data_IF_731034069030
#
_entry.id   IF_731034069030
#
_cell.length_a   1.000
_cell.length_b   1.000
_cell.length_c   1.000
_cell.angle_alpha   90.00
_cell.angle_beta   90.00
_cell.angle_gamma   90.00
#
_symmetry.space_group_name_H-M   'P 1'
#
loop_
_entity.id
_entity.type
_entity.pdbx_description
1 polymer ?
#
# COMPACT_ATOMS: atom_id res chain seq x y z
N UNK A 1 30.38 20.34 0.70
CA UNK A 1 30.68 18.83 0.11
C UNK A 1 29.30 18.43 -0.34
N UNK A 2 28.84 18.40 -1.52
CA UNK A 2 27.70 17.37 -1.79
C UNK A 2 27.90 16.37 -1.43
N UNK A 3 27.40 15.87 -0.86
CA UNK A 3 27.22 13.74 -0.50
C UNK A 3 26.47 13.42 -1.44
N UNK A 4 25.52 13.91 -2.07
CA UNK A 4 24.28 13.51 -2.38
C UNK A 4 24.77 12.35 -4.20
N UNK A 5 25.92 12.54 -4.87
CA UNK A 5 26.32 12.00 -5.68
C UNK A 5 26.81 10.72 -5.70
N UNK A 6 27.17 10.70 -3.89
CA UNK A 6 28.15 9.11 -3.46
C UNK A 6 26.92 8.33 -3.41
N UNK A 7 25.50 9.02 -3.21
CA UNK A 7 24.53 8.47 -2.44
C UNK A 7 23.90 7.87 -3.99
N UNK A 8 24.13 8.70 -4.75
CA UNK A 8 23.68 8.18 -6.16
C UNK A 8 24.79 6.92 -6.59
N UNK A 9 25.79 7.00 -7.02
CA UNK A 9 27.04 5.96 -6.84
C UNK A 9 27.02 4.81 -6.31
N UNK A 10 26.26 4.70 -5.14
CA UNK A 10 26.32 3.62 -3.93
C UNK A 10 25.08 2.94 -4.73
N UNK A 11 23.76 3.66 -5.41
CA UNK A 11 22.80 3.02 -6.20
C UNK A 11 22.85 2.58 -7.03
N UNK A 12 24.14 2.48 -8.03
CA UNK A 12 24.62 2.16 -8.65
C UNK A 12 25.23 0.22 -8.30
N UNK A 13 25.58 -0.04 -7.39
CA UNK A 13 25.71 -1.58 -6.93
C UNK A 13 24.79 -1.68 -5.76
N UNK A 14 23.67 -2.98 -6.22
CA UNK A 14 22.82 -2.64 -5.16
C UNK A 14 23.06 -4.14 -4.69
N UNK A 15 22.38 -4.52 -3.40
CA UNK A 15 22.91 -5.64 -2.75
C UNK A 15 21.85 -6.84 -3.25
N UNK A 16 22.38 -8.16 -3.15
CA UNK A 16 21.27 -8.95 -4.14
C UNK A 16 21.41 -10.25 -2.80
N UNK A 17 20.00 -9.99 -2.63
CA UNK A 17 19.41 -11.75 -1.29
C UNK A 17 19.29 -12.69 -2.33
N UNK A 18 19.70 -14.18 -2.00
CA UNK A 18 18.77 -15.04 -2.59
C UNK A 18 17.68 -15.29 -1.78
N UNK A 19 16.56 -15.86 -2.04
CA UNK A 19 15.61 -16.87 -0.86
C UNK A 19 15.75 -17.98 -2.06
N UNK A 20 15.25 -18.70 -1.27
CA UNK A 20 15.13 -20.23 -1.73
C UNK A 20 14.02 -21.27 -0.64
N UNK A 21 13.04 -21.73 -1.36
CA UNK A 21 12.39 -22.96 -0.76
C UNK A 21 12.39 -24.03 -1.61
N UNK A 22 11.71 -25.09 -1.46
CA UNK A 22 11.75 -26.21 -2.01
C UNK A 22 11.26 -25.99 -3.66
N UNK A 23 10.12 -25.08 -4.11
CA UNK A 23 9.89 -24.76 -5.14
C UNK A 23 10.15 -23.69 -5.95
N UNK A 24 10.40 -22.43 -5.33
CA UNK A 24 10.78 -21.50 -5.70
C UNK A 24 12.26 -20.82 -5.31
N UNK A 25 12.97 -20.24 -6.67
CA UNK A 25 14.19 -19.66 -6.11
C UNK A 25 14.16 -18.46 -6.69
N UNK A 26 14.20 -16.86 -5.52
CA UNK A 26 14.14 -15.42 -5.90
C UNK A 26 14.94 -14.89 -5.70
N UNK A 27 15.33 -13.59 -5.93
CA UNK A 27 16.06 -12.89 -5.75
C UNK A 27 15.25 -11.31 -5.29
N UNK A 28 15.60 -10.79 -4.36
CA UNK A 28 15.69 -9.85 -3.92
C UNK A 28 17.16 -8.30 -4.19
N UNK A 29 16.48 -7.46 -4.77
CA UNK A 29 17.74 -6.59 -4.76
C UNK A 29 17.70 -5.16 -4.51
N UNK A 30 18.17 -4.55 -3.51
CA UNK A 30 17.63 -3.46 -3.33
C UNK A 30 18.32 -3.02 -1.68
N UNK A 31 18.07 -2.01 -1.03
CA UNK A 31 18.40 -1.48 0.03
C UNK A 31 17.69 -1.84 1.35
N UNK A 32 16.20 -1.40 0.28
CA UNK A 32 14.58 -2.02 1.52
C UNK A 32 14.60 -2.96 2.69
N UNK A 33 14.88 -3.12 3.55
CA UNK A 33 14.65 -4.39 4.31
C UNK A 33 13.23 -4.47 4.36
N UNK A 34 12.78 -3.23 4.29
CA UNK A 34 10.68 -3.12 5.10
C UNK A 34 10.26 -3.99 3.62
N UNK A 35 10.90 -3.48 2.07
CA UNK A 35 10.46 -3.74 0.97
C UNK A 35 11.11 -4.91 1.04
N UNK A 36 12.25 -5.57 1.27
CA UNK A 36 12.54 -6.73 1.13
C UNK A 36 11.60 -7.98 1.96
N UNK A 37 11.12 -7.63 2.99
CA UNK A 37 10.65 -8.35 3.54
C UNK A 37 9.45 -8.55 3.56
N UNK A 38 8.62 -7.29 2.85
CA UNK A 38 7.31 -8.04 2.46
C UNK A 38 7.35 -8.32 1.43
N UNK A 39 8.01 -7.76 0.42
CA UNK A 39 7.47 -8.86 -1.57
C UNK A 39 8.32 -10.21 -0.59
N UNK A 40 9.05 -10.77 -0.10
CA UNK A 40 9.44 -12.10 0.55
C UNK A 40 8.10 -12.92 0.84
N UNK A 41 7.62 -12.27 2.31
CA UNK A 41 6.60 -12.50 2.30
C UNK A 41 5.38 -12.98 1.35
N UNK A 42 5.11 -11.86 0.77
CA UNK A 42 4.23 -12.26 -0.12
C UNK A 42 4.55 -13.42 -1.37
N UNK A 43 5.60 -14.00 -1.65
CA UNK A 43 6.17 -14.58 -2.19
C UNK A 43 6.22 -16.33 -1.83
N UNK A 44 6.66 -16.02 -0.28
CA UNK A 44 7.42 -17.64 0.36
C UNK A 44 6.78 -17.38 1.73
N UNK A 45 6.34 -18.73 1.97
CA UNK A 45 6.12 -18.88 3.37
C UNK A 45 6.96 -19.23 4.38
N UNK A 46 7.16 -19.01 5.56
CA UNK A 46 7.68 -18.68 6.78
C UNK A 46 9.32 -19.66 6.52
N UNK A 47 8.98 -20.56 5.81
CA UNK A 47 10.37 -21.68 5.71
C UNK A 47 11.55 -21.55 4.75
N UNK A 48 11.92 -20.76 4.72
CA UNK A 48 13.17 -20.05 3.82
C UNK A 48 14.35 -20.32 3.85
N UNK A 49 15.23 -20.90 3.08
CA UNK A 49 16.62 -20.29 3.27
C UNK A 49 16.99 -18.74 2.76
N UNK A 50 17.89 -18.29 2.90
CA UNK A 50 17.86 -16.86 2.76
C UNK A 50 20.05 -16.54 2.72
N UNK A 51 20.24 -16.44 1.99
CA UNK A 51 21.62 -16.19 1.65
C UNK A 51 22.04 -14.52 1.04
N UNK A 52 23.05 -14.16 1.24
CA UNK A 52 23.80 -12.75 0.43
C UNK A 52 24.67 -13.27 -0.43
N UNK A 53 23.85 -12.50 -1.96
CA UNK A 53 25.37 -13.08 -2.53
C UNK A 53 26.25 -11.53 -3.39
N UNK A 54 26.71 -11.09 -2.16
CA UNK A 54 26.99 -9.51 -2.64
C UNK A 54 26.76 -8.80 -3.26
N UNK A 55 27.10 -7.56 -3.93
CA UNK A 55 26.88 -6.42 -4.82
C UNK A 55 26.27 -6.74 -6.06
N UNK A 56 25.93 -6.40 -6.76
CA UNK A 56 25.80 -6.05 -8.45
C UNK A 56 25.83 -4.70 -8.91
N UNK A 57 26.20 -4.36 -9.90
CA UNK A 57 25.72 -3.74 -10.89
C UNK A 57 24.36 -3.58 -11.00
N UNK A 58 23.15 -2.35 -11.08
CA UNK A 58 22.08 -2.42 -11.41
C UNK A 58 22.15 -2.50 -13.08
N UNK A 59 22.83 -2.79 -14.13
CA UNK A 59 23.09 -3.22 -15.14
C UNK A 59 23.16 -4.47 -15.62
N UNK A 60 23.85 -5.24 -14.51
CA UNK A 60 23.67 -6.94 -14.36
C UNK A 60 22.48 -7.13 -13.60
N UNK A 61 21.82 -6.94 -13.19
CA UNK A 61 20.74 -7.68 -12.55
C UNK A 61 19.86 -8.25 -13.41
N UNK A 62 19.23 -7.69 -14.86
CA UNK A 62 18.58 -9.25 -15.45
C UNK A 62 19.49 -10.11 -15.98
N UNK A 63 20.72 -9.73 -15.42
CA UNK A 63 21.63 -11.66 -15.84
C UNK A 63 21.44 -12.55 -14.58
N UNK A 64 21.14 -11.72 -13.22
CA UNK A 64 21.08 -12.85 -12.29
C UNK A 64 19.87 -14.05 -12.65
N UNK A 65 18.52 -13.67 -13.68
CA UNK A 65 17.96 -14.78 -13.72
C UNK A 65 18.49 -15.70 -14.83
N UNK A 66 19.57 -15.74 -15.53
CA UNK A 66 20.24 -16.60 -16.09
C UNK A 66 21.29 -17.70 -15.44
N UNK A 67 22.23 -16.58 -14.39
CA UNK A 67 23.85 -16.71 -14.13
C UNK A 67 23.60 -17.25 -12.31
N UNK A 68 22.14 -17.33 -11.95
CA UNK A 68 22.02 -17.77 -10.62
C UNK A 68 20.54 -18.92 -10.84
N UNK A 69 20.15 -19.23 -12.08
CA UNK A 69 19.09 -20.14 -12.36
C UNK A 69 18.03 -19.75 -11.21
N UNK A 70 17.01 -18.05 -11.35
CA UNK A 70 15.84 -17.76 -10.59
C UNK A 70 14.90 -18.08 -11.33
N UNK A 71 13.78 -17.90 -10.83
CA UNK A 71 12.44 -18.20 -10.84
C UNK A 71 12.09 -16.23 -11.44
N UNK A 72 12.13 -15.74 -10.17
CA UNK A 72 11.87 -14.51 -10.34
C UNK A 72 13.25 -13.66 -9.82
N UNK A 73 13.55 -12.28 -10.04
CA UNK A 73 14.04 -11.07 -9.34
C UNK A 73 13.29 -10.10 -9.28
N UNK A 74 13.47 -9.67 -7.73
CA UNK A 74 12.69 -8.42 -7.89
C UNK A 74 13.55 -7.38 -7.11
N UNK A 75 13.92 -6.24 -7.72
CA UNK A 75 14.83 -5.47 -7.82
C UNK A 75 14.52 -3.87 -7.67
N UNK A 76 14.38 -3.28 -6.67
CA UNK A 76 14.44 -1.68 -6.26
C UNK A 76 15.01 -1.13 -7.78
N UNK A 77 14.27 0.22 -8.74
CA UNK A 77 14.33 0.70 -9.67
C UNK A 77 14.59 2.28 -9.90
N UNK A 78 15.29 2.94 -9.99
CA UNK A 78 15.28 4.24 -10.48
C UNK A 78 14.60 4.58 -11.25
N UNK A 79 13.35 5.96 -11.90
CA UNK A 79 12.75 6.29 -12.44
C UNK A 79 14.05 6.48 -13.97
N UNK A 80 15.11 6.93 -13.32
CA UNK A 80 16.23 7.24 -14.45
C UNK A 80 16.87 5.99 -15.83
N UNK A 81 16.83 4.60 -14.96
CA UNK A 81 17.38 3.45 -15.05
C UNK A 81 15.72 2.53 -16.31
N UNK A 82 14.39 3.09 -15.96
CA UNK A 82 13.84 1.88 -16.13
C UNK A 82 13.89 1.39 -17.87
N UNK A 83 13.90 2.92 -18.77
CA UNK A 83 14.96 2.07 -20.00
C UNK A 83 15.49 1.08 -20.31
N UNK A 84 16.47 0.75 -19.35
CA UNK A 84 17.13 -0.30 -19.59
C UNK A 84 16.49 -1.75 -19.50
N UNK A 85 15.89 -1.32 -18.06
CA UNK A 85 14.78 -2.87 -17.72
C UNK A 85 13.36 -3.13 -18.59
N UNK A 86 13.51 -2.21 -19.35
CA UNK A 86 12.40 -2.58 -20.21
C UNK A 86 12.59 -3.62 -21.35
N UNK A 87 13.93 -3.52 -21.72
CA UNK A 87 14.38 -4.55 -22.77
C UNK A 87 14.68 -6.00 -22.53
N UNK A 88 14.20 -6.25 -20.84
CA UNK A 88 14.26 -7.92 -20.57
C UNK A 88 12.54 -8.09 -19.84
N UNK A 89 12.90 -9.70 -20.01
CA UNK A 89 11.57 -9.83 -19.66
C UNK A 89 11.21 -9.72 -18.34
N UNK A 90 10.22 -9.04 -17.91
CA UNK A 90 9.33 -9.24 -16.64
C UNK A 90 8.46 -7.86 -16.50
N UNK A 91 8.31 -7.20 -15.43
CA UNK A 91 6.99 -6.13 -15.17
C UNK A 91 7.78 -5.45 -14.53
N UNK A 92 7.47 -3.46 -14.96
CA UNK A 92 8.11 -2.71 -14.02
C UNK A 92 6.75 -2.09 -13.44
N UNK A 93 6.71 -2.41 -12.43
CA UNK A 93 5.73 -2.08 -11.26
C UNK A 93 5.94 -0.70 -10.37
N UNK A 94 4.82 -0.27 -10.42
CA UNK A 94 5.07 1.14 -9.23
C UNK A 94 5.17 0.46 -7.82
N UNK A 95 5.80 0.73 -7.14
CA UNK A 95 6.15 0.75 -5.54
C UNK A 95 4.89 0.48 -4.71
N UNK A 96 4.08 1.80 -5.10
CA UNK A 96 2.10 1.65 -4.48
C UNK A 96 1.52 2.56 -5.39
N UNK A 97 0.34 1.56 -5.68
CA UNK A 97 -0.47 2.93 -6.40
C UNK A 97 -1.56 2.98 -5.73
N UNK A 98 -2.52 4.30 -5.60
CA UNK A 98 -3.14 5.25 -5.24
C UNK A 98 -4.58 4.63 -5.55
N UNK A 99 -5.14 4.44 -4.86
CA UNK A 99 -6.73 4.17 -4.70
C UNK A 99 -7.61 5.11 -4.32
N UNK A 100 -8.49 5.99 -5.65
CA UNK A 100 -9.53 7.13 -4.60
C UNK A 100 -10.75 6.40 -4.94
N UNK A 101 -11.76 6.57 -4.43
CA UNK A 101 -13.03 6.76 -4.38
C UNK A 101 -13.82 8.00 -5.26
N UNK A 102 -15.05 8.17 -6.28
CA UNK A 102 -15.25 9.35 -6.63
C UNK A 102 -16.33 9.45 -5.57
N UNK A 103 -16.83 10.92 -5.31
CA UNK A 103 -17.64 11.27 -4.40
C UNK A 103 -18.46 12.30 -4.92
N UNK A 104 -18.29 12.31 -6.02
CA UNK A 104 -19.02 13.97 -5.96
C UNK A 104 -20.50 13.12 -6.87
N UNK A 105 -21.33 12.64 -6.20
CA UNK A 105 -22.71 12.29 -6.55
C UNK A 105 -23.00 11.99 -4.60
N UNK A 106 -24.22 12.03 -4.58
CA UNK A 106 -25.25 11.95 -3.50
C UNK A 106 -24.70 10.29 -2.88
N UNK A 107 -24.71 10.45 -1.69
CA UNK A 107 -24.01 8.81 -0.99
C UNK A 107 -24.68 7.97 -1.25
N UNK A 108 -26.27 7.88 -1.66
CA UNK A 108 -26.76 6.34 -1.94
C UNK A 108 -26.07 6.19 -3.18
N UNK A 109 -26.30 6.81 -4.24
CA UNK A 109 -24.72 6.58 -5.40
C UNK A 109 -23.79 5.75 -5.43
N UNK A 110 -23.12 6.48 -4.24
CA UNK A 110 -21.75 5.89 -4.30
C UNK A 110 -21.65 4.81 -3.62
N UNK A 111 -22.69 4.39 -2.86
CA UNK A 111 -23.07 3.01 -1.98
C UNK A 111 -23.33 2.19 -3.10
N UNK A 112 -24.08 2.30 -3.69
CA UNK A 112 -24.76 1.69 -4.43
C UNK A 112 -24.15 0.35 -5.73
N UNK A 113 -23.08 1.41 -6.27
CA UNK A 113 -21.97 0.66 -6.54
C UNK A 113 -21.21 -0.61 -6.08
N UNK A 114 -21.09 -0.10 -4.71
CA UNK A 114 -20.63 -1.91 -4.21
C UNK A 114 -21.76 -2.14 -2.60
N UNK A 115 -22.99 -2.35 -3.25
CA UNK A 115 -24.17 -2.36 -2.23
C UNK A 115 -24.29 -3.29 -1.21
N UNK A 116 -23.35 -4.64 -1.72
CA UNK A 116 -23.94 -5.88 -0.63
C UNK A 116 -22.72 -4.98 0.39
N UNK A 117 -21.75 -4.76 0.16
CA UNK A 117 -20.23 -4.37 1.39
C UNK A 117 -20.99 -3.05 1.81
N UNK A 118 -21.73 -2.18 1.35
CA UNK A 118 -22.18 -1.02 2.12
C UNK A 118 -23.70 -1.24 2.84
N UNK A 119 -24.13 -2.72 2.67
CA UNK A 119 -25.53 -2.98 3.21
C UNK A 119 -24.66 -3.39 4.73
N UNK A 120 -23.90 -4.24 4.49
CA UNK A 120 -23.18 -5.03 6.00
C UNK A 120 -22.50 -3.64 6.77
N UNK A 121 -21.75 -2.48 6.42
CA UNK A 121 -21.11 -1.68 7.14
C UNK A 121 -22.68 -0.72 7.56
N UNK A 122 -23.85 -0.47 7.24
CA UNK A 122 -24.28 0.31 7.74
C UNK A 122 -25.33 -0.56 8.53
N UNK A 123 -25.90 -1.47 8.36
CA UNK A 123 -26.30 -2.31 9.56
C UNK A 123 -25.05 -2.67 10.68
N UNK A 124 -23.52 -2.74 10.45
CA UNK A 124 -23.09 -2.59 11.64
C UNK A 124 -22.91 -1.69 12.61
N UNK A 125 -23.38 -0.02 11.53
CA UNK A 125 -23.15 1.42 12.02
C UNK A 125 -24.50 1.33 12.80
N UNK A 126 -25.38 0.88 12.56
CA UNK A 126 -26.61 0.62 12.96
C UNK A 126 -27.22 -0.70 14.06
N UNK A 127 -26.20 -1.32 14.41
CA UNK A 127 -26.51 -2.41 15.41
C UNK A 127 -25.70 -2.17 16.48
N UNK A 128 -23.88 -1.36 16.52
CA UNK A 128 -23.73 -0.93 17.42
C UNK A 128 -23.63 0.69 17.42
N UNK A 129 -24.64 1.20 17.12
CA UNK A 129 -24.98 2.53 17.44
C UNK A 129 -23.48 3.37 17.33
N UNK A 130 -22.71 3.06 16.32
CA UNK A 130 -21.51 4.00 15.68
C UNK A 130 -22.02 5.32 15.05
N UNK A 131 -21.65 6.00 16.00
CA UNK A 131 -21.25 7.46 15.52
C UNK A 131 -20.32 8.38 15.02
N UNK A 132 -20.00 9.41 14.18
CA UNK A 132 -18.80 10.29 14.46
C UNK A 132 -18.72 11.96 14.52
N UNK A 133 -17.45 12.15 15.54
CA UNK A 133 -17.14 13.39 15.15
C UNK A 133 -16.06 13.79 14.39
N UNK A 134 -15.47 15.15 14.37
CA UNK A 134 -14.29 15.59 14.27
C UNK A 134 -13.48 16.21 14.65
N UNK A 135 -12.12 15.67 15.32
CA UNK A 135 -11.33 16.50 16.18
C UNK A 135 -9.97 17.23 15.68
N UNK A 136 -9.71 17.96 16.17
CA UNK A 136 -8.56 18.74 16.04
C UNK A 136 -7.36 19.05 16.93
N UNK A 137 -6.28 19.77 16.47
CA UNK A 137 -4.84 19.69 17.76
C UNK A 137 -4.47 18.90 18.01
N UNK A 138 -2.86 18.99 18.58
CA UNK A 138 -2.01 18.19 18.74
C UNK A 138 -2.21 17.39 20.10
N UNK A 139 -3.00 17.72 21.14
CA UNK A 139 -3.42 16.96 22.62
C UNK A 139 -4.33 15.71 21.66
N UNK A 140 -5.69 15.73 20.80
CA UNK A 140 -5.96 14.92 19.79
C UNK A 140 -5.12 14.30 19.40
N UNK A 141 -4.03 14.70 18.51
CA UNK A 141 -3.18 13.72 17.74
C UNK A 141 -2.41 13.09 18.53
N UNK A 142 -1.77 13.41 19.63
CA UNK A 142 -0.90 13.14 20.78
C UNK A 142 -1.57 11.33 21.25
N UNK A 143 -2.73 11.76 21.90
CA UNK A 143 -4.08 10.75 21.86
C UNK A 143 -4.54 9.80 20.89
N UNK A 144 -4.33 9.76 19.99
CA UNK A 144 -4.89 9.21 18.88
C UNK A 144 -3.28 8.16 17.78
N UNK A 145 -2.19 8.68 18.41
CA UNK A 145 -0.93 7.98 18.15
C UNK A 145 -0.87 7.31 19.60
N UNK A 146 -1.18 7.48 20.76
CA UNK A 146 -0.54 6.92 21.66
C UNK A 146 -1.90 5.27 22.07
N UNK A 147 -3.10 6.10 21.81
CA UNK A 147 -4.31 4.74 22.10
C UNK A 147 -5.10 4.20 21.14
N UNK A 148 -5.03 4.66 19.75
CA UNK A 148 -5.23 4.50 18.43
C UNK A 148 -4.13 3.43 17.56
N UNK A 149 -3.40 4.35 17.55
CA UNK A 149 -2.39 4.27 15.80
C UNK A 149 -1.53 3.12 16.62
N UNK A 150 -0.48 3.24 17.07
CA UNK A 150 0.39 2.45 17.65
C UNK A 150 0.29 0.94 18.09
N UNK A 151 -0.66 1.15 19.05
CA UNK A 151 -0.97 0.07 19.57
C UNK A 151 -1.96 -1.01 18.34
N UNK A 152 -2.38 -0.33 17.86
CA UNK A 152 -3.08 -1.08 16.42
C UNK A 152 -2.43 -1.88 15.34
N UNK A 153 -1.07 -0.97 15.02
CA UNK A 153 -0.09 -1.19 13.58
C UNK A 153 0.78 -1.91 14.55
N UNK A 154 1.08 -2.59 15.40
CA UNK A 154 2.01 -3.21 16.49
C UNK A 154 1.29 -4.35 16.05
N UNK A 155 0.20 -4.59 16.91
CA UNK A 155 -0.41 -5.67 16.96
C UNK A 155 -0.74 -6.47 15.62
N UNK A 156 -0.70 -5.77 14.72
CA UNK A 156 -1.29 -5.80 13.18
C UNK A 156 0.03 -6.37 12.43
N UNK A 157 1.40 -6.12 13.03
CA UNK A 157 2.74 -6.59 12.30
C UNK A 157 3.66 -6.33 12.67
N UNK A 158 3.23 -6.48 14.37
CA UNK A 158 4.52 -6.71 15.21
C UNK A 158 6.33 -6.18 14.53
N UNK A 159 7.19 -6.71 14.18
CA UNK A 159 8.52 -5.88 14.62
C UNK A 159 8.38 -5.72 12.87
N UNK A 160 7.43 -5.79 12.04
CA UNK A 160 7.78 -5.42 10.72
C UNK A 160 6.78 -4.31 10.50
N UNK A 161 6.47 -3.57 11.69
CA UNK A 161 5.45 -2.25 11.70
C UNK A 161 6.71 -1.48 10.98
N UNK A 162 5.89 -0.47 9.95
CA UNK A 162 6.31 0.65 9.74
C UNK A 162 5.51 1.82 10.32
N UNK A 163 6.49 2.10 11.22
CA UNK A 163 5.49 3.37 11.98
C UNK A 163 6.10 4.85 11.76
N UNK A 164 5.45 5.31 11.47
CA UNK A 164 5.07 7.02 10.96
C UNK A 164 5.01 7.89 11.93
N UNK A 165 6.34 8.77 11.61
CA UNK A 165 6.59 9.96 12.61
C UNK A 165 5.12 10.89 12.82
N UNK A 166 3.90 10.75 13.32
CA UNK A 166 2.79 11.71 13.02
C UNK A 166 2.78 13.27 13.15
N UNK A 167 4.17 13.54 13.75
CA UNK A 167 4.48 14.93 13.60
C UNK A 167 4.73 15.12 12.75
N UNK A 168 5.90 14.46 12.12
CA UNK A 168 5.82 15.41 10.85
C UNK A 168 4.58 15.24 9.74
N UNK A 169 3.90 14.67 9.64
CA UNK A 169 2.20 14.08 8.78
C UNK A 169 1.59 15.52 9.58
N UNK A 170 1.56 16.18 10.82
CA UNK A 170 1.01 16.89 11.43
C UNK A 170 1.90 18.86 10.76
N UNK A 171 2.81 18.53 11.29
CA UNK A 171 3.85 20.16 10.33
C UNK A 171 3.26 20.32 9.30
N UNK A 172 2.56 19.23 8.42
CA UNK A 172 2.30 19.52 6.91
C UNK A 172 1.11 20.71 6.45
N UNK A 173 0.77 21.63 5.61
CA UNK A 173 -0.35 22.53 5.35
C UNK A 173 -0.96 21.64 4.47
N UNK A 174 -2.55 21.60 4.33
CA UNK A 174 -3.36 22.52 5.94
C UNK A 174 -3.21 21.24 6.63
N UNK A 175 -3.00 21.66 8.18
CA UNK A 175 -2.92 20.56 9.03
C UNK A 175 -3.98 19.45 9.35
N UNK A 176 -3.94 18.52 9.16
CA UNK A 176 -4.70 17.28 9.31
C UNK A 176 -5.70 17.02 11.15
N UNK A 177 -7.46 16.59 10.47
CA UNK A 177 -7.74 16.30 11.30
C UNK A 177 -8.35 14.95 11.38
N UNK A 178 -9.16 14.48 12.58
CA UNK A 178 -9.03 13.17 13.07
C UNK A 178 -10.85 13.12 13.18
N UNK A 179 -10.96 11.39 12.07
CA UNK A 179 -12.21 11.30 12.27
C UNK A 179 -12.57 10.54 13.40
N UNK A 180 -13.25 10.51 14.12
CA UNK A 180 -13.49 9.82 15.77
C UNK A 180 -14.91 9.05 15.78
N UNK A 181 -14.41 7.48 15.96
CA UNK A 181 -15.46 6.83 15.33
C UNK A 181 -15.65 6.37 17.15
N UNK A 182 -16.97 6.48 17.66
CA UNK A 182 -18.01 6.66 18.94
C UNK A 182 -18.72 5.18 18.89
N UNK A 183 -18.82 4.43 20.01
CA UNK A 183 -19.75 3.67 20.53
C UNK A 183 -19.94 3.64 21.60
N UNK A 184 -21.26 3.61 22.03
CA UNK A 184 -21.91 4.42 23.28
C UNK A 184 -21.53 5.38 23.93
N UNK A 185 -21.16 6.31 23.37
CA UNK A 185 -20.49 7.68 23.87
C UNK A 185 -18.69 7.34 23.93
N UNK A 186 -18.26 6.28 23.77
CA UNK A 186 -16.52 5.81 24.15
C UNK A 186 -16.06 5.74 22.60
N UNK A 187 -15.11 7.14 22.19
CA UNK A 187 -14.43 6.63 20.89
C UNK A 187 -13.55 5.32 20.88
N UNK A 188 -13.69 4.61 20.13
CA UNK A 188 -13.50 2.92 19.71
C UNK A 188 -12.63 3.13 18.62
N UNK A 189 -12.33 4.19 17.62
CA UNK A 189 -10.91 3.63 16.48
C UNK A 189 -11.44 5.24 15.90
N UNK A 190 -10.09 5.52 15.31
CA UNK A 190 -9.46 7.14 15.34
C UNK A 190 -9.06 7.06 13.58
N UNK A 191 -9.37 8.17 12.41
CA UNK A 191 -8.47 8.28 11.44
C UNK A 191 -8.20 9.77 11.00
N UNK A 192 -6.55 9.60 11.22
CA UNK A 192 -6.09 10.61 10.32
C UNK A 192 -6.28 11.26 9.04
N UNK A 193 -7.24 12.30 8.78
CA UNK A 193 -7.54 12.73 7.33
C UNK A 193 -7.21 13.96 7.13
N UNK A 194 -6.89 14.56 5.98
CA UNK A 194 -6.35 15.47 5.33
C UNK A 194 -7.04 16.07 3.94
N UNK A 195 -7.51 17.15 4.21
CA UNK A 195 -8.04 17.53 2.54
C UNK A 195 -6.76 18.52 1.59
N UNK A 196 -6.71 17.94 0.77
CA UNK A 196 -5.50 18.18 -0.13
C UNK A 196 -6.65 18.49 -1.79
N UNK A 197 -6.49 19.77 -1.85
CA UNK A 197 -6.96 19.94 -3.50
C UNK A 197 -8.30 19.69 -3.41
N UNK A 198 -8.90 18.55 -4.29
CA UNK A 198 -10.69 18.20 -4.09
C UNK A 198 -10.55 16.90 -3.72
N UNK A 199 -9.86 16.83 -2.67
CA UNK A 199 -9.81 15.03 -2.33
C UNK A 199 -9.77 15.38 -0.90
N UNK A 200 -9.90 14.37 -0.09
CA UNK A 200 -9.96 14.45 1.52
C UNK A 200 -9.37 12.70 1.79
N UNK A 201 -7.99 12.70 1.83
CA UNK A 201 -7.22 11.54 2.09
C UNK A 201 -6.99 11.65 3.25
N UNK A 202 -7.51 9.77 3.86
CA UNK A 202 -7.16 9.03 4.88
C UNK A 202 -5.68 8.36 4.76
N UNK A 203 -5.14 9.23 6.00
CA UNK A 203 -3.42 8.97 6.19
C UNK A 203 -3.28 8.00 6.85
N UNK A 204 -3.90 7.49 8.22
CA UNK A 204 -3.76 6.65 9.32
C UNK A 204 -4.66 6.26 9.73
N UNK A 205 -5.01 5.25 10.24
CA UNK A 205 -5.81 4.65 11.35
C UNK A 205 -5.45 3.90 12.60
N UNK A 206 -6.96 3.86 13.55
CA UNK A 206 -6.38 2.67 14.60
C UNK A 206 -7.31 2.69 15.63
N UNK A 207 -7.13 1.53 16.53
CA UNK A 207 -8.65 1.06 17.31
C UNK A 207 -8.08 1.67 18.25
N UNK A 208 -8.90 1.59 19.57
CA UNK A 208 -8.77 1.83 20.91
C UNK A 208 -7.63 0.44 20.89
N UNK A 209 -6.86 0.71 21.88
CA UNK A 209 -5.51 0.12 22.66
C UNK A 209 -5.22 -1.36 21.73
N UNK A 210 -5.57 -1.17 20.20
CA UNK A 210 -5.44 -2.31 18.93
C UNK A 210 -6.32 -3.66 19.50
N UNK A 211 -7.75 -3.29 19.85
CA UNK A 211 -8.49 -4.40 20.17
C UNK A 211 -9.39 -4.43 18.58
N UNK A 212 -9.06 -6.09 18.46
CA UNK A 212 -9.64 -6.70 17.34
C UNK A 212 -11.24 -6.59 17.25
N UNK A 213 -12.13 -6.95 18.13
CA UNK A 213 -13.21 -6.88 18.70
C UNK A 213 -14.05 -5.59 17.72
N UNK A 214 -13.10 -4.45 17.73
CA UNK A 214 -13.69 -2.91 16.98
C UNK A 214 -13.70 -3.42 15.34
N UNK A 215 -12.93 -3.96 15.29
CA UNK A 215 -13.14 -4.71 13.59
C UNK A 215 -14.70 -5.26 13.35
N UNK A 216 -14.77 -6.65 14.16
CA UNK A 216 -16.21 -7.16 14.20
C UNK A 216 -17.45 -6.42 14.37
N UNK A 217 -17.10 -5.30 15.22
CA UNK A 217 -17.95 -4.18 15.51
C UNK A 217 -18.31 -3.39 13.96
N UNK A 218 -17.53 -3.10 13.42
CA UNK A 218 -17.28 -2.69 12.27
C UNK A 218 -16.79 -1.38 12.18
N UNK A 219 -16.37 -0.66 12.76
CA UNK A 219 -15.34 0.43 13.68
C UNK A 219 -14.65 1.16 11.73
N UNK A 220 -13.98 -0.16 11.53
CA UNK A 220 -13.19 0.73 10.21
C UNK A 220 -13.92 0.58 8.93
N UNK A 221 -14.91 -0.46 8.98
CA UNK A 221 -15.80 -0.05 7.56
C UNK A 221 -16.45 1.46 8.35
N UNK A 222 -17.00 1.64 9.31
CA UNK A 222 -17.33 3.45 10.05
C UNK A 222 -16.42 3.95 9.39
N UNK A 223 -15.65 3.93 9.61
CA UNK A 223 -14.44 5.34 9.60
C UNK A 223 -14.49 5.43 7.49
N UNK A 224 -14.32 4.42 7.02
CA UNK A 224 -14.51 4.86 5.69
C UNK A 224 -15.77 5.55 5.34
N UNK A 225 -17.00 4.47 5.80
CA UNK A 225 -18.05 5.62 5.72
C UNK A 225 -18.10 7.00 5.56
N UNK A 226 -17.90 7.38 7.10
CA UNK A 226 -17.65 8.35 7.62
C UNK A 226 -17.17 9.59 6.98
N UNK A 227 -15.64 8.86 6.20
CA UNK A 227 -14.63 9.72 5.54
C UNK A 227 -15.78 10.38 4.63
N UNK A 228 -16.54 9.11 3.80
CA UNK A 228 -17.05 9.55 2.23
C UNK A 228 -17.91 10.78 2.72
N UNK A 229 -18.90 10.76 3.89
CA UNK A 229 -20.09 11.49 4.67
C UNK A 229 -19.37 13.23 4.54
N UNK A 230 -17.71 13.15 5.81
CA UNK A 230 -17.06 14.13 6.05
C UNK A 230 -16.50 14.37 4.35
N UNK A 231 -15.91 14.31 3.38
CA UNK A 231 -15.52 14.24 2.59
C UNK A 231 -16.88 15.24 1.55
N UNK A 232 -17.64 14.39 1.47
CA UNK A 232 -18.54 14.85 0.74
C UNK A 232 -19.05 16.34 1.63
N UNK A 233 -19.30 16.97 2.88
CA UNK A 233 -19.81 18.22 3.85
C UNK A 233 -18.56 18.75 3.46
N UNK A 234 -17.37 18.71 3.40
CA UNK A 234 -15.84 19.49 3.31
C UNK A 234 -15.96 19.85 1.76
N UNK A 235 -16.86 19.41 0.76
CA UNK A 235 -16.95 19.74 -0.75
C UNK A 235 -15.97 19.28 -1.63
N UNK A 236 -15.14 17.50 -0.98
CA UNK A 236 -14.35 16.90 -1.57
C UNK A 236 -14.92 16.20 -3.45
N UNK A 237 -14.33 16.15 -4.23
CA UNK A 237 -15.02 14.88 -4.96
C UNK A 237 -14.50 13.69 -4.97
N UNK A 238 -13.42 13.74 -4.20
CA UNK A 238 -12.50 12.22 -4.61
C UNK A 238 -12.23 11.85 -2.53
N UNK A 239 -12.21 10.58 -2.51
CA UNK A 239 -11.64 10.32 -0.81
C UNK A 239 -10.58 9.21 -1.55
N UNK A 240 -9.19 9.71 -1.16
CA UNK A 240 -7.87 9.43 -1.18
C UNK A 240 -7.48 8.48 -0.17
N UNK A 241 -8.05 7.28 -0.53
CA UNK A 241 -7.56 5.79 0.25
C UNK A 241 -6.37 5.90 0.53
N UNK A 242 -5.08 6.64 -0.23
CA UNK A 242 -3.35 6.09 0.12
C UNK A 242 -3.12 5.31 -0.95
N UNK A 243 -1.75 5.09 -0.75
CA UNK A 243 -1.19 3.53 -1.29
C UNK A 243 -1.53 2.18 -1.27
N UNK A 244 -1.65 1.43 -2.24
CA UNK A 244 -1.60 0.22 -2.12
C UNK A 244 -0.74 -0.61 -2.74
N UNK A 245 -0.68 -2.01 -2.79
CA UNK A 245 0.71 -2.24 -3.58
C UNK A 245 0.04 -2.71 -5.01
N UNK A 246 0.77 -2.81 -6.03
CA UNK A 246 0.80 -3.33 -7.03
C UNK A 246 0.17 -4.44 -7.66
N UNK A 247 -0.44 -5.37 -6.83
CA UNK A 247 -0.88 -6.78 -6.72
C UNK A 247 -2.43 -6.59 -6.71
N UNK A 248 -3.18 -7.09 -7.58
CA UNK A 248 -4.58 -7.35 -7.71
C UNK A 248 -5.56 -8.05 -6.00
N UNK A 249 -4.62 -9.11 -5.97
CA UNK A 249 -4.63 -10.22 -5.18
C UNK A 249 -4.46 -9.81 -3.97
N UNK A 250 -3.35 -8.63 -3.48
CA UNK A 250 -3.34 -7.85 -2.13
C UNK A 250 -4.37 -7.66 -1.25
N UNK A 251 -4.38 -7.90 0.31
CA UNK A 251 -5.51 -7.84 0.82
C UNK A 251 -5.96 -6.49 1.33
N UNK A 252 -5.42 -5.40 0.67
CA UNK A 252 -5.91 -3.95 1.22
C UNK A 252 -5.94 -3.17 -0.02
N UNK A 253 -5.62 -3.74 -1.26
CA UNK A 253 -6.25 -3.73 -2.40
C UNK A 253 -7.41 -3.97 -2.60
N UNK A 254 -7.86 -5.50 -2.15
CA UNK A 254 -9.13 -5.93 -1.70
C UNK A 254 -10.02 -5.22 -1.38
N UNK A 255 -9.84 -5.08 -0.15
CA UNK A 255 -10.57 -4.30 0.97
C UNK A 255 -10.56 -2.73 0.55
N UNK A 256 -9.88 -1.76 -0.14
CA UNK A 256 -10.12 -0.85 -0.60
C UNK A 256 -11.23 -0.99 -1.90
N UNK A 257 -10.92 -1.63 -2.41
CA UNK A 257 -12.10 -2.34 -3.59
C UNK A 257 -13.40 -2.25 -3.22
N UNK A 258 -13.69 -3.13 -2.20
CA UNK A 258 -15.30 -3.32 -1.73
C UNK A 258 -15.38 -1.57 -0.77
N UNK A 259 -14.68 -1.03 -0.93
CA UNK A 259 -15.54 0.35 -0.67
C UNK A 259 -15.49 1.40 -1.86
N UNK A 260 -15.20 0.62 -2.92
CA UNK A 260 -14.95 1.64 -4.46
C UNK A 260 -13.98 1.93 -5.08
N UNK A 261 -13.22 1.73 -3.88
CA UNK A 261 -11.60 2.38 -4.15
C UNK A 261 -11.17 1.84 -5.97
N UNK A 262 -10.96 2.63 -6.76
CA UNK A 262 -10.47 2.34 -8.28
C UNK A 262 -9.14 3.06 -8.48
N UNK A 263 -7.86 2.97 -8.90
CA UNK A 263 -6.72 2.99 -9.06
C UNK A 263 -6.72 4.16 -9.96
N UNK A 264 -5.63 5.20 -9.36
CA UNK A 264 -5.47 6.19 -9.87
C UNK A 264 -4.83 6.01 -11.19
N UNK A 265 -5.33 6.44 -12.76
CA UNK A 265 -4.80 6.23 -13.97
C UNK A 265 -3.31 6.93 -13.72
N UNK A 266 -3.05 7.39 -13.41
CA UNK A 266 -1.44 8.44 -13.67
C UNK A 266 -0.60 7.74 -12.64
N UNK A 267 0.35 6.92 -13.02
CA UNK A 267 1.32 6.09 -12.38
C UNK A 267 2.76 7.18 -12.10
N UNK A 268 2.07 8.52 -12.82
CA UNK A 268 3.59 9.61 -12.37
C UNK A 268 3.59 10.05 -10.77
N UNK A 269 2.79 9.71 -9.84
CA UNK A 269 3.47 10.01 -8.31
C UNK A 269 3.80 9.45 -8.52
N UNK A 270 4.42 8.27 -8.56
CA UNK A 270 5.25 7.33 -7.45
C UNK A 270 6.76 7.71 -8.15
N UNK A 271 7.44 8.20 -7.30
CA UNK A 271 9.06 8.41 -7.64
C UNK A 271 10.09 7.00 -7.48
N UNK A 272 9.55 5.68 -7.24
CA UNK A 272 10.30 4.41 -6.98
C UNK A 272 9.48 2.88 -7.75
N UNK A 273 9.76 2.38 -7.85
CA UNK A 273 9.29 1.53 -8.93
C UNK A 273 10.14 -0.12 -8.72
N UNK A 274 9.88 -1.08 -9.29
CA UNK A 274 10.47 -2.53 -8.78
C UNK A 274 10.13 -2.77 -10.25
N UNK A 275 11.41 -3.32 -10.76
CA UNK A 275 11.12 -4.53 -11.77
C UNK A 275 11.19 -6.09 -11.50
N UNK A 276 10.43 -6.54 -11.42
CA UNK A 276 9.75 -7.93 -11.61
C UNK A 276 10.73 -8.97 -12.31
N UNK A 277 11.65 -9.17 -12.82
CA UNK A 277 12.64 -9.71 -14.05
C UNK A 277 11.96 -11.44 -13.38
N UNK A 278 10.96 -11.78 -14.42
CA UNK A 278 9.93 -13.56 -14.86
C UNK A 278 11.25 -14.11 -15.61
N UNK A 279 11.93 -15.53 -14.99
CA UNK A 279 12.03 -16.52 -16.09
C UNK A 279 11.23 -17.00 -16.94
N UNK A 280 11.18 -17.07 -18.23
CA UNK A 280 9.73 -17.12 -19.20
C UNK A 280 10.23 -19.08 -19.49
N UNK A 281 11.10 -19.95 -18.86
CA UNK A 281 11.10 -21.10 -18.77
C UNK A 281 10.67 -21.36 -17.60
N UNK A 282 10.41 -20.93 -16.46
CA UNK A 282 9.60 -21.03 -15.51
C UNK A 282 8.29 -21.47 -15.18
N UNK A 283 7.98 -22.50 -15.14
CA UNK A 283 6.66 -23.09 -14.74
C UNK A 283 6.07 -22.16 -13.39
N UNK A 284 7.00 -22.44 -12.63
CA UNK A 284 6.64 -21.89 -11.16
C UNK A 284 6.22 -20.44 -11.50
N UNK A 285 7.09 -19.21 -12.22
CA UNK A 285 7.08 -18.34 -12.10
C UNK A 285 5.93 -17.69 -12.76
N UNK A 286 5.78 -17.91 -13.11
CA UNK A 286 4.35 -18.13 -14.91
C UNK A 286 3.22 -18.27 -13.97
N UNK A 287 2.64 -19.13 -13.11
CA UNK A 287 2.06 -19.52 -12.26
C UNK A 287 1.39 -18.79 -11.31
N UNK A 288 2.77 -18.37 -10.39
CA UNK A 288 2.27 -17.03 -9.59
C UNK A 288 2.05 -15.73 -10.08
N UNK A 289 2.82 -15.77 -11.27
CA UNK A 289 1.80 -14.20 -12.19
C UNK A 289 1.06 -14.12 -12.54
N UNK A 290 0.27 -15.71 -13.26
CA UNK A 290 -1.08 -15.89 -12.84
C UNK A 290 -2.28 -15.84 -12.29
N UNK A 291 -1.67 -15.97 -11.21
CA UNK A 291 -2.56 -16.19 -9.35
C UNK A 291 -2.48 -14.77 -9.40
N UNK A 292 -1.29 -14.02 -9.43
CA UNK A 292 -1.00 -12.72 -8.90
C UNK A 292 -1.10 -11.48 -9.57
N UNK A 293 -2.30 -11.43 -10.39
CA UNK A 293 -1.89 -10.11 -11.77
C UNK A 293 -1.34 -8.80 -10.73
N UNK A 294 -0.33 -8.07 -11.91
CA UNK A 294 -0.06 -6.47 -11.44
C UNK A 294 -0.42 -5.85 -12.34
N UNK A 295 -0.32 -4.66 -11.38
CA UNK A 295 -0.47 -3.64 -12.35
C UNK A 295 0.83 -3.10 -12.25
N UNK A 296 1.32 -2.56 -14.16
CA UNK A 296 2.63 -2.59 -14.21
C UNK A 296 2.51 -1.29 -15.36
N UNK A 297 3.83 -0.60 -15.67
CA UNK A 297 3.52 0.44 -16.52
C UNK A 297 4.14 -0.27 -17.62
N UNK A 298 3.55 0.41 -19.25
CA UNK A 298 3.78 0.07 -20.23
C UNK A 298 5.25 1.16 -20.83
N UNK A 299 5.41 0.34 -22.31
CA UNK A 299 6.10 1.46 -22.60
C UNK A 299 6.35 2.83 -22.67
N UNK A 300 5.21 3.27 -23.18
CA UNK A 300 4.62 4.43 -23.65
C UNK A 300 4.07 5.29 -21.92
N UNK A 301 4.53 4.85 -20.62
CA UNK A 301 4.46 5.60 -19.39
C UNK A 301 2.39 5.11 -19.42
N UNK A 302 1.98 4.69 -19.85
CA UNK A 302 0.72 4.71 -20.01
C UNK A 302 0.09 3.47 -19.02
N UNK A 303 -0.29 3.90 -18.00
CA UNK A 303 -1.40 2.88 -17.12
C UNK A 303 -2.39 1.55 -18.12
N UNK A 304 -1.61 0.38 -17.61
CA UNK A 304 -2.31 -0.88 -18.28
C UNK A 304 -2.60 -1.96 -17.22
N UNK A 305 -3.73 -2.07 -16.91
CA UNK A 305 -4.44 -3.54 -16.68
C UNK A 305 -3.90 -4.59 -17.13
N UNK A 306 -3.20 -5.01 -16.61
CA UNK A 306 -3.62 -6.79 -17.41
C UNK A 306 -4.41 -7.25 -17.42
N UNK A 307 -4.71 -7.69 -18.71
CA UNK A 307 -5.91 -7.93 -18.95
C UNK A 307 -6.03 -9.37 -18.82
N UNK A 308 -7.07 -9.63 -17.77
CA UNK A 308 -7.23 -10.72 -17.73
C UNK A 308 -8.21 -11.77 -18.11
N UNK A 309 -7.89 -12.33 -19.52
CA UNK A 309 -8.04 -12.66 -20.12
C UNK A 309 -8.61 -14.08 -19.54
#
# INVERSE_FOLDING_TARGET
>A
MDTDWLKNLARLYLPVYLYESDTIRIAYVGYSSIKKAYFIGFFLNQNNRHSFLGRRSFWRVPDLIKSCNLDIVISEISPMVLKHFQEYSGYIVPEWITMKINIDRPIGDVCKKRASHFSDVLRLIRKNNLTYEILSGKESLNYFSEKFYLPYITKRHGEEAWIEDLNRIWDQSPAPLLIAVRENGVIVGQALIRKSGDSLRLLRLGLLDGNNDYLRHGVVGAIYYFSILEGQNSGCRYIDLGGTRPFLTDGLTKFKSRFGGEFESKLSSTKEYLWLGINEHSVIAKEFMRRNPVMYARRDFSSAMSETG
#
